data_IF_943254917153
#
_entry.id   IF_943254917153
#
_cell.length_a   1.000
_cell.length_b   1.000
_cell.length_c   1.000
_cell.angle_alpha   90.00
_cell.angle_beta   90.00
_cell.angle_gamma   90.00
#
_symmetry.space_group_name_H-M   'P 1'
#
loop_
_entity.id
_entity.type
_entity.pdbx_description
1 polymer ?
#
# COMPACT_ATOMS: atom_id res chain seq x y z
N UNK A 1 -15.53 7.70 16.71
CA UNK A 1 -14.12 7.11 17.73
C UNK A 1 -13.48 6.26 17.33
N UNK A 2 -13.66 4.98 17.06
CA UNK A 2 -12.67 3.88 16.32
C UNK A 2 -11.97 4.08 15.35
N UNK A 3 -12.52 5.12 14.41
CA UNK A 3 -12.01 5.07 12.81
C UNK A 3 -10.50 5.99 12.89
N UNK A 4 -10.45 7.09 13.34
CA UNK A 4 -8.91 7.59 13.75
C UNK A 4 -8.11 6.46 13.72
N UNK A 5 -8.28 6.10 14.86
CA UNK A 5 -7.09 5.03 15.79
C UNK A 5 -6.97 3.94 14.93
N UNK A 6 -7.90 3.17 13.75
CA UNK A 6 -7.20 2.55 12.91
C UNK A 6 -7.01 3.29 11.65
N UNK A 7 -7.16 4.08 11.27
CA UNK A 7 -6.30 4.90 10.19
C UNK A 7 -4.94 5.07 10.63
N UNK A 8 -4.82 5.10 12.11
CA UNK A 8 -3.37 5.49 12.06
C UNK A 8 -2.41 4.42 12.26
N UNK A 9 -3.21 3.29 12.95
CA UNK A 9 -1.88 1.86 12.71
C UNK A 9 -2.03 1.57 11.67
N UNK A 10 -2.84 1.82 10.36
CA UNK A 10 -3.22 1.43 9.18
C UNK A 10 -1.46 2.60 8.47
N UNK A 11 -1.71 3.48 8.58
CA UNK A 11 -0.73 4.46 8.20
C UNK A 11 0.42 4.31 8.62
N UNK A 12 0.78 3.71 10.09
CA UNK A 12 2.23 3.88 10.85
C UNK A 12 2.76 2.40 10.53
N UNK A 13 2.08 1.49 10.15
CA UNK A 13 2.42 0.09 10.11
C UNK A 13 2.59 -0.67 8.89
N UNK A 14 3.96 -1.21 8.51
CA UNK A 14 4.47 -1.63 7.19
C UNK A 14 3.42 -2.71 6.84
N UNK A 15 3.35 -2.41 5.70
CA UNK A 15 2.18 -2.73 4.65
C UNK A 15 2.44 -3.66 4.17
N UNK A 16 1.85 -5.04 3.97
CA UNK A 16 2.38 -6.22 3.41
C UNK A 16 2.62 -6.35 1.35
N UNK A 17 1.80 -5.50 1.07
CA UNK A 17 1.90 -5.30 -0.45
C UNK A 17 3.14 -4.22 -0.34
N UNK A 18 3.75 -3.62 0.00
CA UNK A 18 4.02 -2.32 -0.70
C UNK A 18 5.92 -3.16 0.27
N UNK A 19 5.85 -3.74 1.32
CA UNK A 19 6.69 -3.46 2.58
C UNK A 19 7.30 -2.68 3.07
N UNK A 20 6.53 -1.46 3.21
CA UNK A 20 7.09 -0.24 3.34
C UNK A 20 5.77 0.20 4.01
N UNK A 21 6.02 1.48 5.71
CA UNK A 21 4.70 2.22 6.02
C UNK A 21 4.17 3.16 5.32
N UNK A 22 3.09 3.27 4.76
CA UNK A 22 2.53 4.20 4.03
C UNK A 22 2.38 5.46 4.51
N UNK A 23 2.97 6.21 5.62
CA UNK A 23 3.11 7.25 6.27
C UNK A 23 4.62 7.75 5.61
N UNK A 24 5.68 6.51 5.84
CA UNK A 24 7.04 7.16 5.06
C UNK A 24 7.10 7.02 3.84
N UNK A 25 6.35 6.37 2.94
CA UNK A 25 6.17 6.65 1.55
C UNK A 25 5.57 7.95 1.28
N UNK A 26 4.44 8.55 2.10
CA UNK A 26 4.13 9.87 1.57
C UNK A 26 5.47 11.00 2.33
N UNK A 27 6.06 10.51 3.30
CA UNK A 27 6.31 11.97 3.91
C UNK A 27 8.37 11.88 3.95
N UNK A 28 8.41 10.93 3.89
CA UNK A 28 10.29 10.30 3.14
C UNK A 28 10.64 9.79 4.80
N UNK A 29 9.96 9.93 5.67
CA UNK A 29 10.36 9.65 7.68
C UNK A 29 9.29 9.13 7.72
N UNK A 30 9.52 8.22 8.93
CA UNK A 30 8.61 7.63 10.11
C UNK A 30 7.92 8.82 10.86
N UNK A 31 6.60 7.86 10.83
CA UNK A 31 6.00 8.57 12.64
C UNK A 31 6.68 8.96 13.41
N UNK A 32 6.31 9.76 14.18
CA UNK A 32 6.91 10.09 15.43
C UNK A 32 5.58 9.76 16.60
N UNK A 33 5.76 8.37 17.31
CA UNK A 33 5.27 7.96 18.19
C UNK A 33 5.67 7.99 18.99
N UNK A 34 4.23 8.27 20.82
CA UNK A 34 4.13 9.12 22.02
C UNK A 34 5.55 8.40 22.56
N UNK A 35 5.56 7.22 22.16
CA UNK A 35 7.07 6.31 23.08
C UNK A 35 8.49 6.43 22.29
N UNK A 36 8.40 7.61 20.85
CA UNK A 36 9.74 7.56 20.35
C UNK A 36 9.93 9.07 21.01
N UNK A 37 9.66 9.93 21.71
CA UNK A 37 9.81 10.99 22.21
C UNK A 37 10.65 10.96 23.43
N UNK A 38 12.10 10.61 23.20
CA UNK A 38 13.25 10.59 24.09
C UNK A 38 14.49 11.57 23.78
N UNK A 39 14.37 12.48 24.04
CA UNK A 39 15.67 13.52 24.36
C UNK A 39 15.07 14.96 23.75
N UNK A 40 15.38 16.07 24.00
CA UNK A 40 15.55 17.87 23.56
C UNK A 40 16.27 17.74 22.13
N UNK A 41 15.26 17.78 21.05
CA UNK A 41 16.08 18.39 20.11
C UNK A 41 17.37 18.64 19.88
N UNK A 42 18.41 18.17 19.00
CA UNK A 42 19.21 18.48 18.60
C UNK A 42 19.27 19.77 17.74
N UNK A 43 19.94 20.53 18.26
CA UNK A 43 19.69 21.73 17.41
C UNK A 43 19.87 22.10 15.52
N UNK A 44 18.51 21.84 15.01
CA UNK A 44 18.95 21.58 13.71
C UNK A 44 19.80 22.32 12.62
N UNK A 45 21.08 22.16 12.81
CA UNK A 45 21.89 22.99 11.99
C UNK A 45 20.70 22.95 10.33
N UNK A 46 20.76 24.00 10.01
CA UNK A 46 20.08 23.73 8.20
C UNK A 46 21.06 23.16 7.46
N UNK A 47 20.79 22.01 6.72
CA UNK A 47 21.33 21.13 5.95
C UNK A 47 20.81 22.25 4.41
N UNK A 48 21.52 22.46 3.88
CA UNK A 48 21.26 23.30 3.03
C UNK A 48 20.87 22.21 1.45
N UNK A 49 21.49 20.72 1.49
CA UNK A 49 21.39 19.90 0.64
C UNK A 49 19.68 18.82 1.02
N UNK A 50 19.29 19.09 2.09
CA UNK A 50 18.26 18.35 2.63
C UNK A 50 17.20 18.23 1.69
N UNK A 51 16.43 19.38 0.91
CA UNK A 51 15.20 18.68 0.14
C UNK A 51 16.25 17.94 -0.97
N UNK A 52 17.49 18.10 -1.78
CA UNK A 52 17.88 17.21 -2.54
C UNK A 52 17.94 15.46 -1.94
N UNK A 53 18.51 15.61 -1.06
CA UNK A 53 18.68 14.00 0.34
C UNK A 53 17.24 13.61 0.42
N UNK A 54 16.33 14.59 0.73
CA UNK A 54 14.73 13.74 0.54
C UNK A 54 14.31 13.28 -0.14
N UNK A 55 14.35 14.02 -1.68
CA UNK A 55 14.12 13.84 -3.01
C UNK A 55 14.26 12.80 -3.12
N UNK A 56 15.74 12.16 -3.48
CA UNK A 56 16.79 11.23 -3.41
C UNK A 56 15.86 9.86 -2.77
N UNK A 57 15.47 10.09 -1.79
CA UNK A 57 15.09 9.07 -0.48
C UNK A 57 13.67 8.77 -0.56
N UNK A 58 13.05 9.64 -1.37
CA UNK A 58 11.68 9.27 -1.44
C UNK A 58 11.54 8.34 -2.83
N UNK A 59 12.50 9.13 -3.92
CA UNK A 59 12.72 8.33 -5.54
C UNK A 59 12.78 6.60 -5.04
N UNK A 60 13.79 6.87 -4.41
CA UNK A 60 14.20 5.16 -4.04
C UNK A 60 13.04 4.46 -3.25
N UNK A 61 12.44 5.12 -2.26
CA UNK A 61 11.40 4.18 -1.13
C UNK A 61 10.19 4.31 -2.48
N UNK A 62 9.79 4.75 -3.41
CA UNK A 62 8.99 4.99 -4.12
C UNK A 62 9.33 3.45 -5.55
N UNK A 63 10.41 3.81 -5.68
CA UNK A 63 10.74 2.72 -6.78
C UNK A 63 10.66 1.51 -6.08
N UNK A 64 11.46 0.70 -4.83
CA UNK A 64 11.31 -0.19 -4.13
C UNK A 64 9.83 -0.79 -3.66
N UNK A 65 9.01 0.11 -3.07
CA UNK A 65 7.38 -0.09 -3.39
C UNK A 65 6.80 -0.58 -4.33
N UNK A 66 6.90 0.17 -5.41
CA UNK A 66 6.62 -0.26 -7.06
C UNK A 66 6.98 -1.59 -6.93
N UNK A 67 8.19 -2.18 -6.99
CA UNK A 67 8.53 -3.24 -7.42
C UNK A 67 8.04 -4.51 -6.52
N UNK A 68 7.90 -4.41 -5.53
CA UNK A 68 7.15 -5.17 -4.58
C UNK A 68 5.46 -5.23 -4.61
N UNK A 69 5.25 -4.59 -5.04
CA UNK A 69 3.89 -4.32 -5.33
C UNK A 69 3.78 -5.25 -6.94
N UNK A 70 4.41 -4.84 -7.73
CA UNK A 70 4.28 -5.84 -8.75
C UNK A 70 4.51 -7.02 -8.59
N UNK A 71 5.63 -7.78 -7.96
CA UNK A 71 5.74 -8.73 -7.23
C UNK A 71 4.59 -9.35 -7.12
N UNK A 72 4.12 -8.24 -6.19
CA UNK A 72 2.80 -9.19 -4.84
C UNK A 72 1.31 -9.29 -6.17
N UNK A 73 1.20 -8.57 -7.14
CA UNK A 73 0.68 -8.56 -7.87
C UNK A 73 0.76 -9.70 -8.76
N UNK A 74 1.64 -10.16 -9.12
CA UNK A 74 2.03 -11.27 -10.34
C UNK A 74 1.67 -12.45 -8.79
N UNK A 75 2.23 -12.63 -7.96
CA UNK A 75 1.81 -14.07 -6.69
C UNK A 75 0.12 -13.71 -6.39
N UNK A 76 -0.51 -12.94 -6.33
CA UNK A 76 -1.94 -12.97 -6.46
C UNK A 76 -2.10 -13.41 -7.46
N UNK A 77 -1.89 -12.80 -8.84
CA UNK A 77 -2.79 -13.97 -9.95
C UNK A 77 -2.06 -14.95 -9.77
N UNK A 78 -1.03 -15.45 -10.26
CA UNK A 78 -1.06 -16.89 -10.06
C UNK A 78 -1.57 -17.86 -8.91
N UNK A 79 -2.03 -17.02 -7.97
CA UNK A 79 -2.41 -18.10 -6.88
C UNK A 79 -4.09 -17.84 -6.84
N UNK A 80 -4.90 -16.86 -7.63
CA UNK A 80 -6.21 -16.67 -7.75
C UNK A 80 -6.50 -17.44 -9.01
N UNK A 81 -5.06 -17.42 -10.10
CA UNK A 81 -5.54 -17.99 -11.53
C UNK A 81 -5.46 -19.92 -11.46
N UNK A 82 -4.98 -19.97 -10.54
CA UNK A 82 -4.45 -22.30 -9.62
C UNK A 82 -5.97 -22.67 -10.51
N UNK A 83 -6.40 -22.30 -9.38
CA UNK A 83 -8.06 -23.16 -9.84
C UNK A 83 -9.25 -22.06 -10.29
N UNK A 84 -8.87 -21.15 -11.25
CA UNK A 84 -9.70 -20.39 -12.26
C UNK A 84 -10.18 -21.76 -13.72
N UNK A 85 -11.35 -22.02 -13.58
CA UNK A 85 -11.79 -21.85 -14.65
C UNK A 85 -11.79 -21.04 -15.64
N UNK A 86 -10.92 -21.38 -17.07
CA UNK A 86 -10.99 -20.20 -17.50
C UNK A 86 -12.13 -20.97 -19.14
N UNK A 87 -13.53 -21.26 -18.94
CA UNK A 87 -14.47 -21.78 -19.98
C UNK A 87 -14.09 -20.43 -21.06
N UNK A 88 -14.30 -21.52 -22.41
CA UNK A 88 -14.39 -20.75 -23.44
C UNK A 88 -16.03 -20.61 -23.81
N UNK A 89 -16.35 -19.89 -24.32
CA UNK A 89 -17.92 -20.18 -24.67
C UNK A 89 -17.94 -19.42 -26.41
N UNK A 90 -19.03 -20.16 -26.71
CA UNK A 90 -19.79 -19.86 -28.29
C UNK A 90 -20.51 -19.38 -28.27
N UNK A 91 -20.82 -18.92 -29.79
CA UNK A 91 -22.61 -18.34 -30.17
C UNK A 91 -23.42 -19.36 -30.33
N UNK A 92 -24.76 -19.06 -29.32
CA UNK A 92 -25.84 -20.10 -28.75
C UNK A 92 -25.53 -20.76 -27.82
N UNK A 93 -24.18 -20.76 -26.92
CA UNK A 93 -24.02 -21.22 -25.11
C UNK A 93 -24.86 -20.86 -24.67
N UNK A 94 -25.92 -21.71 -23.95
CA UNK A 94 -26.66 -21.31 -22.69
C UNK A 94 -25.73 -21.38 -21.13
N UNK A 95 -25.66 -20.12 -20.38
CA UNK A 95 -24.62 -20.05 -19.47
C UNK A 95 -25.78 -19.57 -18.22
N UNK A 96 -25.36 -19.81 -17.14
CA UNK A 96 -26.15 -19.14 -15.84
C UNK A 96 -25.67 -18.26 -15.69
N UNK A 97 -25.50 -17.02 -15.73
CA UNK A 97 -25.86 -15.83 -15.25
C UNK A 97 -26.03 -15.77 -13.56
N UNK A 98 -25.05 -15.09 -12.97
CA UNK A 98 -25.29 -15.07 -11.42
C UNK A 98 -25.73 -13.75 -11.20
N UNK A 99 -26.97 -13.55 -11.29
CA UNK A 99 -27.46 -12.18 -10.82
C UNK A 99 -27.22 -11.83 -9.32
N UNK A 100 -26.73 -10.76 -9.30
CA UNK A 100 -27.07 -10.23 -7.52
C UNK A 100 -28.23 -9.56 -7.39
N UNK A 101 -29.53 -10.18 -6.92
CA UNK A 101 -30.76 -9.36 -6.34
C UNK A 101 -30.57 -8.28 -6.10
N UNK A 102 -30.46 -7.37 -6.67
CA UNK A 102 -31.17 -5.84 -6.46
C UNK A 102 -32.22 -5.58 -6.30
N UNK A 103 -32.98 -6.18 -5.10
CA UNK A 103 -34.24 -5.76 -4.73
C UNK A 103 -34.30 -3.84 -5.16
N UNK A 104 -34.68 -4.04 -6.35
CA UNK A 104 -35.62 -2.62 -6.61
C UNK A 104 -36.57 -1.98 -5.28
N UNK A 105 -36.12 -0.71 -4.66
CA UNK A 105 -36.88 -0.42 -4.04
C UNK A 105 -37.81 0.41 -4.30
#
# INVERSE_FOLDING_TARGET
>A
EKLPFVTFNYNTTIHRTTNQIPFELIYGRKPILPFDQQQPLVTLSQDPEHKTKLNQHLSVLTEQAKATILEQQHKYRERYDRYRTNPTYKINDIILVKTLNKRNK
#
